data_IF_157403211381
#
_entry.id   IF_157403211381
#
_cell.length_a   1.000
_cell.length_b   1.000
_cell.length_c   1.000
_cell.angle_alpha   90.00
_cell.angle_beta   90.00
_cell.angle_gamma   90.00
#
_symmetry.space_group_name_H-M   'P 1'
#
loop_
_entity.id
_entity.type
_entity.pdbx_description
1 polymer ?
#
# COMPACT_ATOMS: atom_id res chain seq x y z
N UNK A 1 35.28 9.79 -16.77
CA UNK A 1 34.49 10.08 -15.56
C UNK A 1 35.43 10.27 -14.55
N UNK A 2 35.55 11.31 -13.76
CA UNK A 2 36.44 11.82 -12.68
C UNK A 2 35.91 11.23 -11.51
N UNK A 3 37.07 11.40 -10.81
CA UNK A 3 35.99 11.23 -8.72
C UNK A 3 35.22 12.40 -8.08
N UNK A 4 34.95 13.42 -9.02
CA UNK A 4 33.90 14.84 -8.98
C UNK A 4 32.72 13.93 -9.52
N UNK A 5 33.17 13.41 -10.27
CA UNK A 5 31.27 12.45 -11.58
C UNK A 5 30.67 11.56 -10.64
N UNK A 6 31.54 10.59 -9.79
CA UNK A 6 31.44 9.83 -9.34
C UNK A 6 30.61 9.69 -8.13
N UNK A 7 31.29 11.34 -7.04
CA UNK A 7 30.59 11.77 -5.95
C UNK A 7 29.51 12.20 -6.38
N UNK A 8 28.64 13.12 -7.46
CA UNK A 8 27.98 13.63 -7.81
C UNK A 8 26.86 12.94 -8.20
N UNK A 9 27.00 11.79 -8.91
CA UNK A 9 26.31 10.88 -9.34
C UNK A 9 25.30 9.81 -8.31
N UNK A 10 26.79 9.43 -6.69
CA UNK A 10 26.31 9.40 -5.86
C UNK A 10 25.35 9.62 -5.16
N UNK A 11 25.51 11.04 -4.46
CA UNK A 11 24.77 11.55 -3.60
C UNK A 11 23.06 11.90 -4.84
N UNK A 12 23.26 12.02 -5.99
CA UNK A 12 21.56 12.23 -6.79
C UNK A 12 20.74 11.16 -6.60
N UNK A 13 21.60 9.57 -7.04
CA UNK A 13 21.24 8.21 -7.01
C UNK A 13 20.36 8.07 -5.71
N UNK A 14 21.12 8.36 -4.67
CA UNK A 14 20.80 7.79 -3.26
C UNK A 14 19.32 9.00 -2.78
N UNK A 15 19.81 10.02 -3.28
CA UNK A 15 18.61 11.43 -3.31
C UNK A 15 17.58 10.50 -4.07
N UNK A 16 17.28 10.23 -5.30
CA UNK A 16 16.48 9.46 -6.36
C UNK A 16 15.98 8.17 -5.94
N UNK A 17 16.40 7.68 -4.82
CA UNK A 17 15.92 6.35 -4.61
C UNK A 17 15.21 6.61 -3.32
N UNK A 18 15.26 7.58 -2.51
CA UNK A 18 14.91 8.09 -1.11
C UNK A 18 13.30 8.63 -1.89
N UNK A 19 13.39 9.85 -2.76
CA UNK A 19 12.02 10.19 -3.34
C UNK A 19 11.58 8.80 -3.82
N UNK A 20 12.28 7.67 -4.56
CA UNK A 20 11.24 7.08 -5.31
C UNK A 20 10.34 5.89 -4.11
N UNK A 21 11.46 5.79 -3.19
CA UNK A 21 10.58 5.00 -2.18
C UNK A 21 9.73 6.03 -1.23
N UNK A 22 9.54 7.09 -0.73
CA UNK A 22 8.66 8.02 -0.65
C UNK A 22 7.31 8.01 -1.40
N UNK A 23 7.32 8.34 -2.23
CA UNK A 23 6.09 8.60 -3.76
C UNK A 23 5.76 7.17 -3.79
N UNK A 24 6.26 5.61 -3.69
CA UNK A 24 5.94 4.39 -3.70
C UNK A 24 4.97 4.05 -2.28
N UNK A 25 6.04 4.78 -1.13
CA UNK A 25 4.67 4.69 0.39
C UNK A 25 3.38 5.57 0.19
N UNK A 26 3.53 6.90 -0.41
CA UNK A 26 2.39 7.22 -0.97
C UNK A 26 1.44 7.11 -1.94
N UNK A 27 1.78 5.89 -2.85
CA UNK A 27 0.73 5.40 -4.13
C UNK A 27 0.48 4.85 -3.82
N UNK A 28 -0.36 4.35 -2.57
CA UNK A 28 -1.74 3.81 -2.34
C UNK A 28 -1.27 2.19 -2.54
N UNK A 29 -0.18 1.63 -2.41
CA UNK A 29 0.05 0.24 -2.63
C UNK A 29 -0.21 -0.16 -1.08
N UNK A 30 -0.82 0.37 -0.41
CA UNK A 30 -0.86 -0.31 0.64
C UNK A 30 -2.63 0.16 1.18
N UNK A 31 -3.36 0.83 0.22
CA UNK A 31 -4.66 1.36 0.73
C UNK A 31 -5.47 -0.16 0.34
N UNK A 32 -4.90 -0.71 -0.95
CA UNK A 32 -5.60 -1.87 -1.60
C UNK A 32 -5.70 -3.10 -0.35
N UNK A 33 -4.68 -3.47 0.41
CA UNK A 33 -4.64 -4.56 1.63
C UNK A 33 -5.42 -4.25 2.71
N UNK A 34 -6.19 -2.59 3.29
CA UNK A 34 -6.23 -2.55 3.84
C UNK A 34 -7.39 -2.20 3.98
N UNK A 35 -8.03 -2.27 2.74
CA UNK A 35 -9.99 -1.57 2.70
C UNK A 35 -10.74 -3.14 2.37
N UNK A 36 -9.48 -4.17 2.16
CA UNK A 36 -9.98 -5.92 2.10
C UNK A 36 -10.68 -6.14 3.62
N UNK A 37 -9.23 -5.65 4.93
CA UNK A 37 -9.30 -5.86 5.85
C UNK A 37 -10.23 -5.15 6.38
N UNK A 38 -10.70 -4.22 6.25
CA UNK A 38 -11.66 -3.12 6.68
C UNK A 38 -12.83 -3.45 6.73
N UNK A 39 -13.10 -4.55 5.70
CA UNK A 39 -14.66 -4.94 5.17
C UNK A 39 -14.44 -6.21 5.95
N UNK A 40 -13.40 -6.59 6.94
CA UNK A 40 -13.65 -7.93 7.05
C UNK A 40 -14.91 -8.37 8.69
N UNK A 41 -14.87 -7.07 9.17
CA UNK A 41 -15.56 -7.60 10.86
C UNK A 41 -16.97 -7.01 9.62
N UNK A 42 -17.42 -6.13 8.64
CA UNK A 42 -18.72 -6.08 8.03
C UNK A 42 -19.14 -7.04 7.21
N UNK A 43 -18.25 -7.99 6.92
CA UNK A 43 -19.01 -9.23 5.95
C UNK A 43 -19.63 -10.35 6.88
N UNK A 44 -19.19 -10.09 7.92
CA UNK A 44 -19.82 -11.01 8.66
C UNK A 44 -21.13 -10.68 9.03
N UNK A 45 -21.96 -9.60 9.16
CA UNK A 45 -22.75 -9.27 9.34
C UNK A 45 -23.55 -8.77 8.22
N UNK A 46 -23.26 -8.71 7.17
CA UNK A 46 -24.02 -9.21 6.09
C UNK A 46 -24.75 -10.63 5.56
N UNK A 47 -23.76 -11.38 6.19
CA UNK A 47 -23.56 -12.96 6.01
C UNK A 47 -24.86 -13.47 7.20
N UNK A 48 -25.38 -12.87 8.03
CA UNK A 48 -26.27 -12.91 9.14
C UNK A 48 -27.12 -12.25 8.83
N UNK A 49 -27.39 -11.05 8.29
CA UNK A 49 -28.55 -10.10 7.87
C UNK A 49 -29.67 -10.49 7.00
N UNK A 50 -28.82 -11.63 5.84
CA UNK A 50 -29.71 -12.30 4.89
C UNK A 50 -30.01 -13.35 5.10
N UNK A 51 -30.02 -14.33 6.20
CA UNK A 51 -31.01 -15.19 5.74
C UNK A 51 -32.35 -15.01 6.47
N UNK A 52 -33.24 -15.15 5.60
CA UNK A 52 -34.41 -15.37 5.55
C UNK A 52 -34.90 -16.37 6.39
N UNK A 53 -35.00 -17.00 6.96
CA UNK A 53 -35.73 -17.88 8.32
C UNK A 53 -35.24 -19.79 7.73
N UNK A 54 -34.70 -20.25 8.58
CA UNK A 54 -34.88 -21.27 8.45
C UNK A 54 -35.98 -21.58 9.85
N UNK A 55 -37.07 -21.79 8.90
CA UNK A 55 -37.90 -22.63 9.87
C UNK A 55 -38.12 -23.47 9.65
N UNK A 56 -37.59 -24.88 9.80
CA UNK A 56 -38.38 -26.17 9.68
C UNK A 56 -36.62 -26.96 10.66
#
# INVERSE_FOLDING_TARGET
>A
MDVNDLRSVTTLLMFAAFVGIVGWAWAGHRRARFDDAAQLPFTDELSDAGAPGEKK
#
